data_IF_828006177817
#
_entry.id   IF_828006177817
#
_cell.length_a   1.000
_cell.length_b   1.000
_cell.length_c   1.000
_cell.angle_alpha   90.00
_cell.angle_beta   90.00
_cell.angle_gamma   90.00
#
_symmetry.space_group_name_H-M   'P 1'
#
loop_
_entity.id
_entity.type
_entity.pdbx_description
1 polymer ?
#
# COMPACT_ATOMS: atom_id res chain seq x y z
N UNK A 1 -56.86 -12.58 -15.46
CA UNK A 1 -57.18 -13.91 -15.75
C UNK A 1 -55.97 -14.18 -16.94
N UNK A 2 -55.06 -15.10 -17.01
CA UNK A 2 -54.54 -16.12 -17.75
C UNK A 2 -53.17 -16.66 -16.73
N UNK A 3 -52.86 -18.09 -16.38
CA UNK A 3 -51.96 -18.00 -15.06
C UNK A 3 -51.04 -18.42 -16.48
N UNK A 4 -50.03 -18.87 -15.83
CA UNK A 4 -49.24 -19.95 -16.24
C UNK A 4 -47.87 -20.01 -15.45
N UNK A 5 -48.45 -20.98 -14.48
CA UNK A 5 -47.15 -21.58 -13.74
C UNK A 5 -45.65 -22.24 -14.52
N UNK A 6 -44.42 -22.18 -14.03
CA UNK A 6 -43.72 -23.30 -14.28
C UNK A 6 -42.36 -23.31 -13.27
N UNK A 7 -43.20 -24.61 -12.11
CA UNK A 7 -42.52 -25.02 -11.60
C UNK A 7 -41.37 -26.14 -12.32
N UNK A 8 -39.92 -25.80 -12.36
CA UNK A 8 -39.31 -27.08 -12.28
C UNK A 8 -37.83 -27.04 -11.25
N UNK A 9 -38.61 -27.76 -10.35
CA UNK A 9 -37.03 -28.22 -9.79
C UNK A 9 -36.43 -29.47 -10.40
N UNK A 10 -35.14 -29.39 -10.23
CA UNK A 10 -34.15 -30.79 -10.51
C UNK A 10 -33.50 -30.86 -9.41
N UNK A 11 -33.08 -31.70 -8.67
CA UNK A 11 -32.60 -32.79 -7.86
C UNK A 11 -31.27 -32.99 -8.30
N UNK A 12 -30.03 -33.52 -8.10
CA UNK A 12 -29.02 -34.02 -8.25
C UNK A 12 -27.60 -33.19 -8.09
N UNK A 13 -26.79 -33.60 -6.93
CA UNK A 13 -26.37 -34.69 -6.54
C UNK A 13 -25.64 -35.88 -7.31
N UNK A 14 -24.17 -35.48 -7.16
CA UNK A 14 -22.78 -36.91 -7.97
C UNK A 14 -22.06 -36.06 -7.19
N UNK A 15 -21.37 -37.15 -5.69
CA UNK A 15 -20.23 -37.65 -5.67
C UNK A 15 -18.79 -37.14 -6.40
N UNK A 16 -18.55 -37.01 -5.32
CA UNK A 16 -17.34 -38.04 -4.48
C UNK A 16 -16.35 -38.62 -5.66
N UNK A 17 -14.70 -38.12 -6.00
CA UNK A 17 -14.00 -39.06 -6.46
C UNK A 17 -12.83 -38.68 -5.54
N UNK A 18 -12.55 -39.67 -4.49
CA UNK A 18 -10.96 -39.51 -4.11
C UNK A 18 -10.52 -40.25 -5.23
N UNK A 19 -9.20 -39.64 -5.42
CA UNK A 19 -8.25 -41.43 -6.30
C UNK A 19 -7.15 -41.14 -5.63
N UNK A 20 -6.35 -42.04 -4.46
CA UNK A 20 -5.31 -41.74 -3.66
C UNK A 20 -4.40 -42.69 -4.88
N UNK A 21 -2.95 -42.09 -4.55
CA UNK A 21 -1.91 -43.61 -4.56
C UNK A 21 -1.27 -43.38 -5.86
N UNK A 22 0.20 -43.24 -6.04
CA UNK A 22 1.27 -44.02 -5.44
C UNK A 22 2.63 -43.44 -5.05
N UNK A 23 3.13 -43.80 -3.63
CA UNK A 23 4.81 -43.89 -3.42
C UNK A 23 5.24 -44.66 -4.33
N UNK A 24 6.54 -44.36 -4.69
CA UNK A 24 8.31 -44.91 -5.74
C UNK A 24 9.03 -44.43 -4.56
N UNK A 25 9.38 -45.39 -4.23
CA UNK A 25 10.46 -46.08 -3.70
C UNK A 25 11.88 -45.57 -4.42
N UNK A 26 13.16 -45.69 -3.70
CA UNK A 26 14.64 -45.54 -4.56
C UNK A 26 15.20 -46.11 -3.17
N UNK A 27 15.43 -46.99 -2.68
CA UNK A 27 16.74 -47.21 -2.30
C UNK A 27 17.87 -47.86 -3.10
N UNK A 28 18.67 -48.18 -2.96
CA UNK A 28 19.90 -48.46 -2.12
C UNK A 28 20.96 -48.30 -2.56
N UNK A 29 22.01 -47.68 -2.82
CA UNK A 29 23.93 -48.30 -2.40
C UNK A 29 25.09 -47.19 -1.56
N UNK A 30 24.84 -47.87 -0.67
CA UNK A 30 26.39 -47.92 0.54
C UNK A 30 27.52 -48.32 -0.76
N UNK A 31 28.53 -47.70 -0.68
CA UNK A 31 29.78 -48.59 0.19
C UNK A 31 30.42 -47.33 1.00
N UNK A 32 30.90 -48.17 2.18
CA UNK A 32 32.20 -49.13 2.97
C UNK A 32 33.10 -47.84 3.33
N UNK A 33 32.79 -47.30 4.55
CA UNK A 33 33.88 -47.52 5.09
C UNK A 33 35.43 -47.30 4.42
N UNK A 34 36.17 -46.20 5.41
CA UNK A 34 37.34 -45.71 5.92
C UNK A 34 37.59 -45.41 6.94
N UNK A 35 37.89 -45.38 8.18
CA UNK A 35 38.66 -45.73 9.63
C UNK A 35 39.59 -44.22 9.00
N UNK A 36 39.81 -42.82 9.19
CA UNK A 36 40.89 -42.28 9.76
C UNK A 36 40.52 -40.87 10.18
N UNK A 37 40.44 -40.84 11.81
CA UNK A 37 40.57 -40.00 12.43
C UNK A 37 42.00 -38.70 12.11
N UNK A 38 41.69 -37.21 12.28
CA UNK A 38 42.42 -36.39 12.34
C UNK A 38 42.08 -35.47 13.77
N UNK A 39 42.21 -35.89 15.00
CA UNK A 39 42.15 -35.12 16.15
C UNK A 39 43.15 -33.71 15.51
N UNK A 40 42.14 -33.02 15.27
CA UNK A 40 42.23 -31.35 14.65
C UNK A 40 41.68 -30.65 15.59
N UNK A 41 42.03 -30.57 16.79
CA UNK A 41 42.25 -28.89 17.33
C UNK A 41 41.01 -27.85 17.05
N UNK A 42 39.77 -28.12 17.29
CA UNK A 42 38.64 -26.80 16.84
C UNK A 42 39.10 -25.86 18.04
N UNK A 43 39.70 -24.51 17.39
CA UNK A 43 39.54 -23.52 18.01
C UNK A 43 37.96 -23.05 18.43
N UNK A 44 38.07 -23.07 19.63
CA UNK A 44 37.03 -22.20 20.10
C UNK A 44 37.23 -20.69 19.37
N UNK A 45 36.32 -19.97 18.64
CA UNK A 45 36.16 -18.69 17.94
C UNK A 45 35.20 -17.88 18.65
N UNK A 46 35.84 -17.45 19.89
CA UNK A 46 35.11 -16.24 20.84
C UNK A 46 33.69 -15.55 20.01
N UNK A 47 32.33 -16.05 20.28
CA UNK A 47 31.63 -15.24 20.16
C UNK A 47 31.17 -13.66 20.16
N UNK A 48 32.29 -12.92 20.66
CA UNK A 48 32.90 -11.70 20.90
C UNK A 48 32.89 -11.44 19.29
N UNK A 49 34.07 -12.44 18.20
CA UNK A 49 34.75 -12.14 17.19
C UNK A 49 33.36 -11.90 16.24
N UNK A 50 32.59 -12.84 16.44
CA UNK A 50 31.33 -13.38 15.23
C UNK A 50 30.15 -11.97 15.17
N UNK A 51 30.21 -11.18 16.21
CA UNK A 51 29.39 -9.90 16.19
C UNK A 51 30.46 -8.72 15.78
N UNK A 52 31.74 -8.81 15.67
CA UNK A 52 32.52 -7.59 15.69
C UNK A 52 32.62 -7.71 13.95
N UNK A 53 33.06 -8.93 13.33
CA UNK A 53 32.49 -8.98 12.01
C UNK A 53 31.38 -8.55 10.96
N UNK A 54 30.69 -8.89 12.16
CA UNK A 54 28.98 -8.50 11.82
C UNK A 54 28.39 -7.03 11.86
N UNK A 55 29.12 -6.06 12.76
CA UNK A 55 29.19 -4.48 13.27
C UNK A 55 29.87 -4.24 12.08
N UNK A 56 31.30 -4.71 11.65
CA UNK A 56 32.06 -4.24 10.35
C UNK A 56 31.32 -4.60 8.76
N UNK A 57 30.71 -5.32 8.58
CA UNK A 57 29.82 -5.55 7.64
C UNK A 57 28.83 -4.24 7.55
N UNK A 58 27.83 -3.96 8.34
CA UNK A 58 27.33 -3.06 8.83
C UNK A 58 27.68 -1.35 8.59
N UNK A 59 28.85 -1.56 9.07
CA UNK A 59 29.64 0.06 8.91
C UNK A 59 29.96 0.41 7.70
N UNK A 60 30.51 -1.04 6.52
CA UNK A 60 30.95 -0.51 5.43
C UNK A 60 29.43 -0.57 4.36
N UNK A 61 28.23 -1.38 4.90
CA UNK A 61 27.08 -0.62 4.10
C UNK A 61 26.63 0.56 4.11
N UNK A 62 26.60 0.93 5.35
CA UNK A 62 26.60 2.46 5.63
C UNK A 62 27.20 3.42 5.01
N UNK A 63 28.55 2.91 4.74
CA UNK A 63 29.62 4.24 4.39
C UNK A 63 29.42 4.09 2.89
N UNK A 64 29.13 2.79 2.21
CA UNK A 64 28.62 2.73 0.75
C UNK A 64 27.23 3.81 0.54
N UNK A 65 26.17 3.52 1.54
CA UNK A 65 25.17 4.24 1.03
C UNK A 65 25.11 5.84 0.72
N UNK A 66 25.79 5.94 2.00
CA UNK A 66 26.15 7.64 2.36
C UNK A 66 27.16 8.23 0.82
N UNK A 67 27.91 7.04 0.48
CA UNK A 67 28.47 7.97 -0.37
C UNK A 67 27.67 8.43 -1.49
N UNK A 68 26.59 7.12 -1.72
CA UNK A 68 25.68 7.10 -3.02
C UNK A 68 24.66 8.09 -2.59
N UNK A 69 24.13 8.53 -1.35
CA UNK A 69 23.52 9.89 -1.20
C UNK A 69 23.87 11.55 -1.60
N UNK A 70 25.86 11.40 -1.52
CA UNK A 70 26.73 12.62 -1.30
C UNK A 70 26.52 12.65 -3.00
N UNK A 71 26.94 11.59 -4.12
CA UNK A 71 27.36 11.44 -5.41
C UNK A 71 25.59 12.24 -5.98
N UNK A 72 24.78 11.56 -5.19
CA UNK A 72 23.21 11.88 -5.98
C UNK A 72 22.95 13.56 -5.45
N UNK A 73 23.21 14.00 -4.16
CA UNK A 73 22.95 15.29 -3.77
C UNK A 73 23.82 16.12 -5.00
N UNK A 74 24.94 16.33 -4.71
CA UNK A 74 26.36 16.72 -6.03
C UNK A 74 25.61 16.57 -7.51
N UNK A 75 25.05 15.78 -7.86
CA UNK A 75 23.98 15.79 -9.22
C UNK A 75 22.91 16.55 -9.02
N UNK A 76 22.02 16.84 -8.51
CA UNK A 76 20.32 17.48 -7.78
C UNK A 76 21.10 18.91 -7.91
N UNK A 77 21.99 19.59 -7.18
CA UNK A 77 22.50 20.35 -6.98
C UNK A 77 23.28 21.06 -8.50
N UNK A 78 23.97 20.53 -9.17
CA UNK A 78 24.26 21.09 -10.44
C UNK A 78 23.18 21.34 -11.51
N UNK A 79 22.30 19.91 -10.88
CA UNK A 79 21.14 20.05 -12.25
C UNK A 79 20.04 21.43 -11.84
N UNK A 80 20.45 22.23 -10.40
CA UNK A 80 19.54 22.18 -9.95
C UNK A 80 20.48 24.81 -10.42
N UNK A 81 21.16 24.36 -10.22
CA UNK A 81 22.51 25.66 -10.79
C UNK A 81 22.21 25.66 -12.38
N UNK A 82 21.95 24.29 -12.96
CA UNK A 82 22.10 24.42 -14.94
C UNK A 82 20.86 24.76 -14.95
N UNK A 83 19.18 24.58 -13.99
CA UNK A 83 17.89 25.59 -14.67
C UNK A 83 17.89 26.81 -14.31
N UNK A 84 18.67 26.96 -12.86
CA UNK A 84 18.45 28.62 -12.37
C UNK A 84 19.57 29.16 -13.54
N UNK A 85 20.27 29.09 -14.52
CA UNK A 85 21.52 29.67 -15.52
C UNK A 85 20.29 29.69 -16.56
N UNK A 86 19.89 28.48 -17.10
CA UNK A 86 18.87 28.43 -18.01
C UNK A 86 17.38 29.64 -18.24
N UNK A 87 17.34 29.45 -16.68
CA UNK A 87 16.31 30.53 -16.49
C UNK A 87 16.20 32.09 -16.17
N UNK A 88 17.75 32.15 -16.05
CA UNK A 88 18.02 33.46 -16.50
C UNK A 88 18.15 34.24 -17.48
N UNK A 89 18.54 33.01 -18.61
CA UNK A 89 19.09 33.31 -20.04
C UNK A 89 18.12 33.52 -20.59
N UNK A 90 17.08 32.21 -20.67
CA UNK A 90 15.53 32.55 -21.06
C UNK A 90 14.71 33.80 -20.58
N UNK A 91 14.96 34.36 -19.64
CA UNK A 91 13.89 35.13 -18.98
C UNK A 91 14.83 36.63 -19.87
N UNK A 92 16.10 37.08 -20.02
CA UNK A 92 16.77 38.00 -20.52
C UNK A 92 17.46 38.94 -18.92
N UNK A 93 18.08 38.06 -18.50
CA UNK A 93 17.92 39.27 -17.32
C UNK A 93 18.99 39.43 -17.69
N UNK A 94 19.62 40.33 -18.42
CA UNK A 94 20.42 41.22 -18.38
C UNK A 94 19.73 42.57 -18.51
N UNK A 95 19.97 42.74 -17.22
CA UNK A 95 19.99 44.45 -16.68
C UNK A 95 19.68 45.77 -17.59
N UNK A 96 19.96 45.19 -18.88
CA UNK A 96 19.95 46.61 -19.93
C UNK A 96 18.71 46.59 -20.64
N UNK A 97 18.11 45.49 -20.74
CA UNK A 97 16.77 45.90 -21.99
C UNK A 97 15.73 45.11 -21.35
N UNK A 98 14.56 45.94 -20.87
CA UNK A 98 13.36 45.54 -20.59
C UNK A 98 12.39 44.60 -21.82
N UNK A 99 13.01 43.53 -22.53
CA UNK A 99 12.27 42.97 -23.46
C UNK A 99 11.51 42.17 -23.00
N UNK A 100 10.08 42.66 -23.51
CA UNK A 100 9.24 42.29 -23.22
C UNK A 100 8.69 40.74 -23.49
N UNK A 101 9.13 39.74 -22.51
CA UNK A 101 8.92 38.22 -22.66
C UNK A 101 7.32 37.94 -23.25
N UNK A 102 7.68 37.26 -24.67
CA UNK A 102 6.31 37.13 -25.28
C UNK A 102 6.07 35.65 -24.09
N UNK A 103 4.36 35.99 -24.16
CA UNK A 103 3.81 35.02 -23.60
C UNK A 103 3.63 33.56 -24.06
N UNK A 104 4.16 33.54 -25.74
CA UNK A 104 4.13 32.46 -26.29
C UNK A 104 5.44 31.20 -25.66
N UNK A 105 6.56 32.57 -25.46
CA UNK A 105 8.18 32.06 -25.15
C UNK A 105 7.87 31.01 -23.43
N UNK A 106 7.26 31.80 -22.48
CA UNK A 106 6.57 31.02 -21.40
C UNK A 106 5.69 30.24 -21.75
N UNK A 107 4.68 30.13 -22.15
CA UNK A 107 3.50 28.87 -22.28
C UNK A 107 4.61 27.85 -23.02
N UNK A 108 5.89 28.25 -23.97
CA UNK A 108 6.62 27.04 -24.12
C UNK A 108 7.34 26.41 -23.50
N UNK A 109 8.15 27.01 -22.28
CA UNK A 109 8.61 26.90 -21.22
C UNK A 109 7.86 26.03 -20.02
N UNK A 110 6.74 26.46 -19.68
CA UNK A 110 5.76 26.12 -18.96
C UNK A 110 5.37 24.72 -19.29
N UNK A 111 5.22 24.57 -20.43
CA UNK A 111 4.35 22.83 -21.20
C UNK A 111 5.80 21.98 -21.24
N UNK A 112 7.26 22.34 -20.93
CA UNK A 112 7.91 21.58 -20.91
C UNK A 112 8.05 20.82 -19.11
N UNK A 113 7.20 21.60 -18.35
CA UNK A 113 7.92 21.52 -16.97
C UNK A 113 6.50 19.99 -16.70
N UNK A 114 7.41 19.29 -16.07
CA UNK A 114 6.32 18.20 -15.32
C UNK A 114 4.81 18.32 -14.64
N UNK A 115 4.75 19.23 -14.01
CA UNK A 115 3.99 20.26 -13.60
C UNK A 115 2.49 20.14 -14.66
N UNK A 116 3.03 20.22 -15.58
CA UNK A 116 2.06 20.84 -16.73
C UNK A 116 1.60 20.22 -18.15
N UNK A 117 2.11 19.01 -18.06
CA UNK A 117 2.25 17.59 -18.68
C UNK A 117 0.70 17.05 -18.62
N UNK A 118 0.12 16.73 -19.49
CA UNK A 118 -1.13 16.18 -19.53
C UNK A 118 -0.81 14.58 -18.95
N UNK A 119 0.17 14.51 -18.19
CA UNK A 119 0.61 12.55 -17.60
C UNK A 119 0.10 12.78 -16.03
N UNK A 120 -0.81 12.55 -15.07
CA UNK A 120 -0.69 12.65 -14.10
C UNK A 120 0.78 12.05 -13.51
N UNK A 121 1.49 12.37 -12.61
CA UNK A 121 2.42 12.16 -11.75
C UNK A 121 1.94 10.34 -11.14
N UNK A 122 0.95 9.66 -11.25
CA UNK A 122 0.64 8.84 -11.13
C UNK A 122 1.15 7.83 -12.17
N UNK A 123 0.38 8.13 -12.92
CA UNK A 123 0.87 7.47 -14.77
C UNK A 123 2.18 7.25 -14.61
N UNK A 124 2.95 7.78 -14.44
CA UNK A 124 3.93 7.53 -15.04
C UNK A 124 4.86 6.45 -14.49
N UNK A 125 4.69 6.17 -12.78
CA UNK A 125 4.99 4.96 -12.48
C UNK A 125 4.26 4.13 -12.55
N UNK A 126 2.79 4.19 -13.02
CA UNK A 126 2.07 3.00 -12.99
C UNK A 126 2.48 2.47 -14.57
N UNK A 127 2.38 3.19 -15.42
CA UNK A 127 3.10 2.57 -16.75
C UNK A 127 4.47 2.02 -16.67
N UNK A 128 5.45 2.85 -15.61
CA UNK A 128 6.95 2.32 -15.32
C UNK A 128 6.55 0.40 -14.96
N UNK A 129 5.84 0.49 -14.00
CA UNK A 129 5.58 -0.78 -13.15
C UNK A 129 4.46 -1.88 -13.88
N UNK A 130 4.05 -1.52 -14.87
CA UNK A 130 2.55 -2.54 -15.34
C UNK A 130 1.67 -2.56 -14.72
N UNK A 131 1.20 -1.51 -13.14
CA UNK A 131 -0.13 -1.54 -12.41
C UNK A 131 -0.80 -1.45 -12.85
N UNK A 132 -1.73 -2.17 -12.82
CA UNK A 132 -3.15 -2.18 -12.69
C UNK A 132 -4.04 -1.32 -12.02
N UNK A 133 -4.39 -0.03 -12.21
CA UNK A 133 -5.40 0.83 -11.59
C UNK A 133 -6.80 0.35 -11.89
N UNK A 134 -7.36 0.51 -10.67
CA UNK A 134 -8.61 -0.02 -10.44
C UNK A 134 -9.79 1.23 -10.31
N UNK A 135 -10.21 1.77 -10.90
CA UNK A 135 -11.22 3.37 -10.79
C UNK A 135 -12.75 2.75 -9.85
N UNK A 136 -12.65 3.22 -8.49
CA UNK A 136 -13.37 3.40 -7.64
C UNK A 136 -14.32 4.81 -7.78
N UNK A 137 -15.60 4.64 -7.43
CA UNK A 137 -16.58 5.83 -7.97
C UNK A 137 -16.40 6.39 -6.33
N UNK A 138 -16.34 7.67 -6.79
CA UNK A 138 -16.60 8.88 -5.79
C UNK A 138 -17.23 9.10 -4.66
N UNK A 139 -16.87 8.73 -3.33
CA UNK A 139 -17.96 8.85 -2.00
C UNK A 139 -18.15 7.21 -2.17
N UNK A 140 -17.98 6.62 -2.28
CA UNK A 140 -18.27 4.90 -1.95
C UNK A 140 -16.89 3.85 -1.64
N UNK A 141 -16.97 4.29 -0.22
CA UNK A 141 -16.52 3.87 0.84
C UNK A 141 -16.50 2.13 0.66
N UNK A 142 -17.51 1.68 0.62
CA UNK A 142 -17.64 0.45 0.80
C UNK A 142 -16.99 -0.22 -0.61
N UNK A 143 -16.73 0.19 -1.26
CA UNK A 143 -15.79 -0.21 -2.40
C UNK A 143 -14.50 0.23 -1.78
N UNK A 144 -14.03 0.42 -1.06
CA UNK A 144 -12.67 1.24 -0.46
C UNK A 144 -12.02 0.13 0.45
N UNK A 145 -11.36 -1.33 0.32
CA UNK A 145 -10.62 -2.07 1.55
C UNK A 145 -9.82 -1.23 2.71
N UNK A 146 -9.23 -0.09 2.64
CA UNK A 146 -8.88 0.38 3.52
C UNK A 146 -9.69 0.64 4.26
N UNK A 147 -10.87 1.40 4.21
CA UNK A 147 -11.72 2.01 5.00
C UNK A 147 -12.25 0.71 6.15
N UNK A 148 -12.29 -0.39 5.57
CA UNK A 148 -12.43 -1.96 6.42
C UNK A 148 -11.38 -2.08 7.46
N UNK A 149 -9.80 -1.84 6.93
CA UNK A 149 -9.46 -1.71 7.82
C UNK A 149 -8.82 -0.64 8.93
N UNK A 150 -9.16 0.60 8.42
CA UNK A 150 -9.13 1.64 9.92
C UNK A 150 -10.14 1.15 10.50
N UNK A 151 -11.55 1.09 10.14
CA UNK A 151 -12.57 0.43 10.94
C UNK A 151 -12.51 -0.56 11.82
N UNK A 152 -11.70 -1.70 11.59
CA UNK A 152 -11.30 -2.64 12.55
C UNK A 152 -10.42 -2.23 13.15
N UNK A 153 -9.40 -1.47 13.16
CA UNK A 153 -8.42 -0.92 13.97
C UNK A 153 -8.60 -0.07 15.02
N UNK A 154 -9.44 0.76 14.53
CA UNK A 154 -9.85 1.81 15.70
C UNK A 154 -10.62 0.82 16.42
N UNK A 155 -11.52 0.34 16.00
CA UNK A 155 -12.21 -0.66 17.10
C UNK A 155 -11.48 -1.38 17.90
N UNK A 156 -10.31 -2.27 17.50
CA UNK A 156 -9.48 -3.29 18.04
C UNK A 156 -8.61 -1.94 19.58
N UNK A 157 -8.41 -0.87 19.31
CA UNK A 157 -7.61 0.23 19.77
C UNK A 157 -9.01 0.82 21.10
N UNK A 158 -10.05 1.17 20.34
CA UNK A 158 -10.74 1.63 21.30
C UNK A 158 -10.93 0.91 22.56
N UNK A 159 -11.70 -0.69 21.97
CA UNK A 159 -12.35 -1.51 23.00
C UNK A 159 -10.84 -1.86 24.52
N UNK A 160 -9.59 -1.40 23.96
CA UNK A 160 -8.57 -1.52 24.90
C UNK A 160 -7.64 -0.43 25.28
N UNK A 161 -7.92 0.40 24.93
CA UNK A 161 -6.98 1.88 25.37
C UNK A 161 -7.23 1.70 26.85
N UNK A 162 -6.33 2.38 27.24
CA UNK A 162 -6.85 3.69 28.87
C UNK A 162 -6.35 4.84 28.53
N UNK A 163 -6.25 5.19 27.18
CA UNK A 163 -5.67 7.08 26.60
C UNK A 163 -4.47 7.15 26.76
N UNK A 164 -3.47 6.26 27.26
CA UNK A 164 -2.20 6.71 27.36
C UNK A 164 -1.71 6.66 26.06
N UNK A 165 -0.84 7.40 25.29
CA UNK A 165 -0.02 7.47 24.18
C UNK A 165 0.67 5.79 24.60
N UNK A 166 1.51 5.52 24.93
CA UNK A 166 2.79 4.94 24.85
C UNK A 166 1.57 3.45 24.76
N UNK A 167 0.59 2.97 25.13
CA UNK A 167 -0.53 1.85 25.25
C UNK A 167 -1.16 2.12 23.71
N UNK A 168 -1.18 3.18 22.99
CA UNK A 168 -1.99 3.39 21.98
C UNK A 168 -0.91 2.81 20.92
N UNK A 169 0.49 3.23 21.05
CA UNK A 169 1.35 2.68 19.74
C UNK A 169 1.73 1.59 20.12
N UNK A 170 1.40 0.72 21.36
CA UNK A 170 1.63 -0.99 21.15
C UNK A 170 0.34 -1.58 20.66
N UNK A 171 -0.88 -0.84 20.99
CA UNK A 171 -2.52 -1.44 20.17
C UNK A 171 -2.60 -1.34 18.80
N UNK A 172 -1.54 -0.25 18.04
CA UNK A 172 -1.45 0.22 16.61
C UNK A 172 -0.80 -1.20 16.46
N UNK A 173 0.19 -1.56 16.87
CA UNK A 173 1.03 -2.56 16.36
C UNK A 173 0.22 -4.22 16.54
N UNK A 174 -0.34 -3.98 17.43
CA UNK A 174 -1.30 -5.54 17.99
C UNK A 174 -2.37 -5.45 16.79
N UNK A 175 -3.25 -4.51 16.68
CA UNK A 175 -4.41 -4.28 16.05
C UNK A 175 -3.57 -4.98 14.25
N UNK A 176 -2.37 -4.68 14.05
CA UNK A 176 -2.07 -5.23 12.41
C UNK A 176 -2.28 -7.05 12.58
N UNK A 177 -1.53 -7.46 13.76
CA UNK A 177 -1.49 -8.62 13.98
C UNK A 177 -2.77 -9.50 14.28
N UNK A 178 -3.66 -8.90 14.88
CA UNK A 178 -5.06 -9.23 14.96
C UNK A 178 -5.74 -9.42 13.36
N UNK A 179 -5.53 -8.29 12.82
CA UNK A 179 -6.20 -7.86 11.48
C UNK A 179 -5.64 -9.28 10.38
N UNK A 180 -4.25 -9.52 10.35
CA UNK A 180 -3.78 -10.44 9.85
C UNK A 180 -4.11 -12.20 10.58
N UNK A 181 -4.42 -12.14 11.83
CA UNK A 181 -4.69 -13.81 12.53
C UNK A 181 -6.25 -14.17 11.62
N UNK A 182 -6.72 -12.80 11.52
CA UNK A 182 -8.69 -12.68 11.83
C UNK A 182 -8.48 -12.99 10.02
N UNK A 183 -7.76 -13.26 9.43
CA UNK A 183 -7.70 -13.15 7.68
C UNK A 183 -8.82 -12.18 7.23
N UNK A 184 -8.98 -10.81 7.25
CA UNK A 184 -9.71 -9.66 8.05
C UNK A 184 -9.60 -9.02 6.35
N UNK A 185 -8.42 -8.98 5.82
CA UNK A 185 -7.90 -8.06 4.35
C UNK A 185 -8.94 -9.30 4.08
N UNK A 186 -8.85 -10.50 2.71
CA UNK A 186 -9.69 -11.40 2.61
C UNK A 186 -10.98 -11.08 2.67
N UNK A 187 -11.79 -10.91 3.61
CA UNK A 187 -13.10 -10.56 3.86
C UNK A 187 -13.61 -9.50 3.31
N UNK A 188 -12.66 -8.68 3.47
CA UNK A 188 -12.85 -6.81 2.95
C UNK A 188 -12.32 -7.32 1.27
N UNK A 189 -11.91 -7.63 0.79
CA UNK A 189 -11.97 -7.83 -0.59
C UNK A 189 -12.56 -8.61 -1.32
N UNK A 190 -12.69 -9.40 -0.41
CA UNK A 190 -14.54 -10.28 -1.08
C UNK A 190 -15.49 -9.53 -0.80
N UNK A 191 -15.64 -9.07 0.03
CA UNK A 191 -16.84 -7.35 0.23
C UNK A 191 -17.00 -6.76 -1.08
N UNK A 192 -15.49 -6.01 -1.41
CA UNK A 192 -15.19 -5.26 -2.22
C UNK A 192 -15.71 -5.59 -3.72
N UNK A 193 -15.45 -6.97 -3.97
CA UNK A 193 -15.85 -7.23 -5.30
C UNK A 193 -17.36 -7.87 -5.38
N UNK A 194 -17.63 -8.35 -4.14
CA UNK A 194 -18.88 -8.00 -4.05
C UNK A 194 -20.37 -6.62 -4.35
N UNK A 195 -19.35 -6.10 -3.76
CA UNK A 195 -19.52 -4.74 -4.33
C UNK A 195 -20.09 -4.13 -5.61
N UNK A 196 -19.19 -4.28 -6.28
CA UNK A 196 -18.65 -3.76 -7.20
C UNK A 196 -20.01 -4.95 -8.57
N UNK A 197 -20.25 -5.88 -8.28
CA UNK A 197 -21.07 -6.93 -8.85
C UNK A 197 -22.28 -6.28 -8.78
N UNK A 198 -23.07 -5.88 -7.13
CA UNK A 198 -24.26 -5.53 -6.81
C UNK A 198 -24.78 -3.98 -7.75
N UNK A 199 -23.14 -3.53 -7.78
CA UNK A 199 -23.56 -1.94 -8.34
C UNK A 199 -23.81 -2.40 -10.67
N UNK A 200 -22.69 -3.31 -10.65
CA UNK A 200 -22.86 -4.15 -12.26
C UNK A 200 -23.96 -4.35 -12.62
N UNK A 201 -25.17 -4.68 -11.56
CA UNK A 201 -26.76 -5.33 -11.21
C UNK A 201 -27.56 -4.28 -11.17
N UNK A 202 -27.33 -3.03 -10.74
CA UNK A 202 -27.93 -1.98 -10.84
C UNK A 202 -28.61 -1.73 -9.23
N UNK A 203 -28.33 -1.85 -8.46
CA UNK A 203 -27.85 -1.78 -6.76
C UNK A 203 -27.48 -0.44 -6.96
N UNK A 204 -28.49 0.27 -5.80
CA UNK A 204 -28.35 1.94 -5.63
C UNK A 204 -26.89 1.80 -4.67
N UNK A 205 -26.39 2.72 -4.15
CA UNK A 205 -25.58 3.11 -3.22
C UNK A 205 -26.56 2.79 -1.95
N UNK A 206 -27.57 3.34 -1.17
CA UNK A 206 -27.98 2.19 0.17
C UNK A 206 -28.49 1.04 0.32
N UNK A 207 -28.65 0.53 -1.36
CA UNK A 207 -28.82 -1.22 -1.35
C UNK A 207 -27.53 -2.06 -0.49
N UNK A 208 -26.36 -1.34 -1.40
CA UNK A 208 -25.43 -2.15 -1.16
C UNK A 208 -24.62 -2.02 0.39
N UNK A 209 -24.81 -0.82 1.05
CA UNK A 209 -24.58 -0.35 2.31
C UNK A 209 -25.49 -1.64 3.42
N UNK A 210 -26.67 -1.93 2.88
CA UNK A 210 -27.80 -2.39 3.45
C UNK A 210 -27.20 -4.21 3.59
N UNK A 211 -26.85 -3.91 2.22
CA UNK A 211 -26.37 -5.62 1.81
C UNK A 211 -25.53 -5.97 2.90
N UNK A 212 -24.00 -5.11 3.31
CA UNK A 212 -22.65 -5.88 3.30
C UNK A 212 -22.30 -4.85 4.97
N UNK A 213 -22.86 -3.58 5.16
CA UNK A 213 -22.52 -3.27 6.36
C UNK A 213 -23.38 -2.80 7.25
N UNK A 214 -24.40 -3.57 7.40
CA UNK A 214 -25.86 -3.70 8.52
C UNK A 214 -26.49 -2.51 8.18
N UNK A 215 -28.06 -3.27 8.78
CA UNK A 215 -28.98 -2.19 8.43
C UNK A 215 -29.24 -1.33 9.41
N UNK A 216 -27.81 -0.99 10.20
CA UNK A 216 -27.78 0.16 10.92
C UNK A 216 -27.33 1.47 10.17
N UNK A 217 -26.08 1.10 9.12
CA UNK A 217 -25.83 1.83 8.29
C UNK A 217 -27.03 2.99 7.71
N UNK A 218 -26.68 4.24 7.77
CA UNK A 218 -27.20 5.09 7.00
C UNK A 218 -26.86 6.09 6.16
N UNK A 219 -27.69 5.94 5.11
CA UNK A 219 -26.74 6.61 3.88
C UNK A 219 -27.31 7.94 4.22
N UNK A 220 -27.48 8.84 4.89
CA UNK A 220 -27.26 10.01 5.58
C UNK A 220 -26.26 10.83 6.60
N UNK A 221 -25.30 10.86 5.83
CA UNK A 221 -24.66 12.05 6.67
C UNK A 221 -24.97 12.82 7.45
N UNK A 222 -25.01 12.90 8.72
CA UNK A 222 -25.06 13.55 9.79
C UNK A 222 -23.66 14.33 9.15
N UNK A 223 -23.98 15.26 8.71
CA UNK A 223 -22.89 16.29 8.48
C UNK A 223 -22.33 16.74 10.27
N UNK A 224 -20.87 17.09 10.69
CA UNK A 224 -20.76 17.14 12.13
C UNK A 224 -21.22 18.47 12.41
N UNK A 225 -21.93 18.22 13.72
CA UNK A 225 -22.50 19.46 14.50
C UNK A 225 -21.74 20.34 14.24
N UNK A 226 -21.99 21.86 13.69
CA UNK A 226 -20.99 22.90 13.79
C UNK A 226 -20.76 23.42 15.11
N UNK A 227 -20.02 23.14 16.10
CA UNK A 227 -19.30 23.25 16.90
C UNK A 227 -19.00 25.03 16.44
N UNK A 228 -19.78 25.80 17.30
CA UNK A 228 -19.72 27.06 17.47
C UNK A 228 -18.77 27.71 18.43
N UNK A 229 -17.53 28.04 18.47
CA UNK A 229 -16.97 28.91 19.53
C UNK A 229 -17.59 30.09 19.87
N UNK A 230 -18.63 29.97 20.76
CA UNK A 230 -19.46 31.38 20.90
C UNK A 230 -18.71 31.94 21.99
N UNK A 231 -17.67 31.60 23.35
CA UNK A 231 -17.72 31.71 24.39
C UNK A 231 -15.73 31.91 24.04
N UNK A 232 -14.82 32.72 22.87
CA UNK A 232 -13.85 32.99 23.27
C UNK A 232 -13.74 34.43 24.14
N UNK A 233 -15.14 34.94 24.40
CA UNK A 233 -14.86 36.20 25.41
C UNK A 233 -15.35 36.24 26.63
N UNK A 234 -14.68 35.57 27.59
CA UNK A 234 -14.82 35.96 29.40
C UNK A 234 -13.38 36.19 29.09
N UNK A 235 -13.03 37.24 30.35
CA UNK A 235 -11.98 37.70 30.30
C UNK A 235 -11.05 36.97 31.10
#
# INVERSE_FOLDING_TARGET
MKSLDNDRSITGRTELQQDNDKEEENAEQTPNENDQNPTSSRANLDETTAVSIGEERKNQQISTIERKIEEKTERLTAMAEDLEEEGRRILGYDNSSKAKVKLDKIHKILSKQLAFQNVTKLEIPASKYTVKIIYCPKYHCESNAIEGLWCNQKAFVRSRTDQSFEKLIKLIADSRIHFVERNIALKLFRRFWRSIEAYSQGQTYADVLKLFFSQLCKTSVQSHRRISNKNINEP
#
